data_IF_594449595056
#
_entry.id   IF_594449595056
#
_cell.length_a   1.000
_cell.length_b   1.000
_cell.length_c   1.000
_cell.angle_alpha   90.00
_cell.angle_beta   90.00
_cell.angle_gamma   90.00
#
_symmetry.space_group_name_H-M   'P 1'
#
loop_
_entity.id
_entity.type
_entity.pdbx_description
1 polymer ?
#
# COMPACT_ATOMS: atom_id res chain seq x y z
N UNK A 1 11.78 -9.04 -6.64
CA UNK A 1 12.12 -8.58 -5.30
C UNK A 1 12.37 -7.41 -5.56
N UNK A 2 13.36 -6.62 -6.34
CA UNK A 2 14.26 -5.49 -6.67
C UNK A 2 13.77 -4.72 -7.12
N UNK A 3 12.70 -4.52 -7.97
CA UNK A 3 12.15 -3.48 -8.89
C UNK A 3 11.20 -2.71 -7.58
N UNK A 4 10.05 -3.69 -6.86
CA UNK A 4 9.40 -3.06 -5.82
C UNK A 4 10.36 -2.22 -5.01
N UNK A 5 11.33 -2.40 -4.16
CA UNK A 5 12.06 -2.23 -3.50
C UNK A 5 13.00 -0.85 -3.53
N UNK A 6 13.35 -0.77 -4.87
CA UNK A 6 13.96 0.11 -5.69
C UNK A 6 13.44 1.24 -5.72
N UNK A 7 11.61 1.19 -5.99
CA UNK A 7 10.81 2.13 -6.17
C UNK A 7 9.55 2.50 -5.16
N UNK A 8 9.84 1.67 -4.46
CA UNK A 8 8.89 2.29 -2.78
C UNK A 8 9.35 3.92 -2.42
N UNK A 9 10.51 3.96 -2.88
CA UNK A 9 10.26 5.23 -2.01
C UNK A 9 10.03 6.38 -3.37
N UNK A 10 10.13 6.14 -4.49
CA UNK A 10 9.34 7.11 -5.11
C UNK A 10 7.61 6.76 -5.32
N UNK A 11 7.16 5.94 -4.71
CA UNK A 11 5.86 5.52 -4.71
C UNK A 11 5.65 6.72 -3.30
N UNK A 12 5.90 6.20 -2.56
CA UNK A 12 6.19 7.07 -1.22
C UNK A 12 5.54 8.66 -1.58
N UNK A 13 6.83 9.07 -1.99
CA UNK A 13 6.91 10.49 -2.65
C UNK A 13 5.96 10.54 -3.52
N UNK A 14 5.57 9.98 -4.00
CA UNK A 14 4.23 10.36 -5.33
C UNK A 14 2.80 10.19 -4.66
N UNK A 15 3.04 9.48 -3.78
CA UNK A 15 1.70 9.88 -2.95
C UNK A 15 1.83 10.94 -1.61
N UNK A 16 2.32 11.60 -0.83
CA UNK A 16 2.65 12.72 -0.13
C UNK A 16 2.43 13.44 -1.04
N UNK A 17 2.99 13.70 -2.28
CA UNK A 17 2.33 15.36 -3.22
C UNK A 17 1.19 15.35 -4.01
N UNK A 18 0.59 13.82 -3.78
CA UNK A 18 -0.58 13.45 -4.75
C UNK A 18 -2.11 14.17 -3.39
N UNK A 19 -1.24 13.13 -2.16
CA UNK A 19 -2.21 13.85 -1.38
C UNK A 19 -2.18 14.95 -0.26
N UNK A 20 -1.10 15.24 -0.65
CA UNK A 20 -0.62 16.87 0.25
C UNK A 20 -0.46 16.43 1.63
N UNK A 21 0.01 15.26 2.09
CA UNK A 21 0.34 14.39 3.67
C UNK A 21 1.48 14.15 3.84
N UNK A 22 1.77 14.34 4.78
CA UNK A 22 3.60 13.92 5.09
C UNK A 22 3.17 12.06 5.42
N UNK A 23 4.62 11.67 4.58
CA UNK A 23 4.76 10.74 4.90
C UNK A 23 5.84 9.84 5.92
N UNK A 24 5.90 9.26 6.96
CA UNK A 24 6.98 9.25 7.92
C UNK A 24 7.75 7.99 7.58
N UNK A 25 8.81 7.64 7.22
CA UNK A 25 9.37 5.79 7.60
C UNK A 25 9.61 5.80 8.81
N UNK A 26 9.18 4.14 9.03
CA UNK A 26 9.29 3.58 9.89
C UNK A 26 10.32 2.31 10.28
N UNK A 27 10.12 1.89 11.26
CA UNK A 27 10.93 0.41 11.76
C UNK A 27 9.99 -0.56 11.97
N UNK A 28 10.37 -1.94 12.68
CA UNK A 28 9.74 -2.99 13.01
C UNK A 28 8.73 -2.29 14.54
N UNK A 29 7.33 -2.11 13.84
CA UNK A 29 6.79 -2.65 15.17
C UNK A 29 6.41 -4.34 15.56
N UNK A 30 6.67 -4.31 16.78
CA UNK A 30 6.66 -5.38 17.26
C UNK A 30 5.75 -5.67 18.75
N UNK A 31 4.81 -6.51 18.50
CA UNK A 31 3.49 -6.81 19.14
C UNK A 31 3.59 -6.76 20.92
N UNK A 32 3.04 -6.02 21.96
CA UNK A 32 3.24 -6.05 22.98
C UNK A 32 3.59 -6.80 24.09
N UNK A 33 2.60 -7.65 23.64
CA UNK A 33 2.68 -8.99 24.48
C UNK A 33 3.24 -10.44 23.56
N UNK A 34 3.28 -10.48 22.07
CA UNK A 34 3.39 -11.86 21.38
C UNK A 34 5.00 -11.20 20.86
N UNK A 35 5.91 -11.65 21.20
CA UNK A 35 7.34 -10.51 20.56
C UNK A 35 7.51 -11.84 19.11
N UNK A 36 6.52 -12.98 18.88
CA UNK A 36 6.98 -13.10 17.67
C UNK A 36 5.90 -12.83 16.52
N UNK A 37 5.10 -11.78 17.03
CA UNK A 37 4.76 -10.70 16.05
C UNK A 37 5.02 -9.17 15.59
N UNK A 38 5.14 -9.29 14.66
CA UNK A 38 5.65 -7.96 14.05
C UNK A 38 5.46 -7.15 12.96
N UNK A 39 5.32 -6.01 12.70
CA UNK A 39 5.18 -5.44 10.89
C UNK A 39 5.63 -4.25 10.69
N UNK A 40 5.59 -4.17 9.46
CA UNK A 40 6.46 -2.97 8.88
C UNK A 40 5.82 -2.21 8.47
N UNK A 41 4.81 -1.31 8.22
CA UNK A 41 4.34 -0.68 6.97
C UNK A 41 5.58 0.58 5.61
N UNK A 42 4.85 0.43 4.99
CA UNK A 42 5.99 0.89 4.26
C UNK A 42 6.19 2.60 4.54
N UNK A 43 4.90 3.24 5.14
CA UNK A 43 5.27 4.61 5.86
C UNK A 43 3.93 4.69 6.99
N UNK A 44 4.33 5.60 7.69
CA UNK A 44 3.02 6.38 8.60
C UNK A 44 2.75 7.68 8.15
N UNK A 45 1.04 7.63 8.33
CA UNK A 45 0.16 9.20 8.70
C UNK A 45 0.02 8.96 9.44
N UNK A 46 -0.40 10.33 10.02
CA UNK A 46 -1.01 10.75 11.32
C UNK A 46 -1.90 9.51 11.76
N UNK A 47 -3.06 9.21 11.65
CA UNK A 47 -3.92 7.91 12.40
C UNK A 47 -3.52 6.94 11.41
N UNK A 48 -2.82 6.72 10.68
CA UNK A 48 -2.59 5.72 9.37
C UNK A 48 -1.44 5.07 9.13
N UNK A 49 -1.43 3.90 7.99
CA UNK A 49 -0.31 3.20 7.79
C UNK A 49 -0.81 3.56 6.12
N UNK A 50 1.27 3.61 5.45
CA UNK A 50 1.29 3.40 3.90
C UNK A 50 1.11 1.74 3.67
N UNK A 51 0.51 1.14 2.60
CA UNK A 51 1.50 0.12 2.00
C UNK A 51 1.53 0.05 0.35
N UNK A 52 2.34 0.57 -0.06
CA UNK A 52 3.19 0.36 -1.80
C UNK A 52 3.46 -0.21 -2.32
N UNK A 53 2.50 -1.14 -3.26
CA UNK A 53 2.99 -2.31 -4.20
C UNK A 53 3.02 -1.92 -5.50
N UNK A 54 4.56 -1.84 -5.92
CA UNK A 54 5.57 -1.66 -7.13
C UNK A 54 5.28 -3.07 -8.37
N UNK A 55 4.52 -3.44 -8.73
CA UNK A 55 4.74 -4.85 -9.10
C UNK A 55 5.42 -4.33 -10.67
N UNK A 56 6.70 -5.20 -10.87
CA UNK A 56 7.27 -5.07 -12.06
C UNK A 56 6.05 -5.38 -13.81
N UNK A 57 5.17 -6.28 -13.15
CA UNK A 57 4.30 -5.87 -14.54
C UNK A 57 3.59 -5.15 -15.11
N UNK A 58 3.46 -3.95 -13.83
CA UNK A 58 2.79 -2.89 -13.99
C UNK A 58 3.74 -1.50 -14.65
N UNK A 59 5.23 -2.03 -14.52
CA UNK A 59 6.16 -0.80 -14.63
C UNK A 59 5.74 0.62 -16.11
N UNK A 60 5.30 0.00 -16.86
CA UNK A 60 4.86 0.50 -18.66
C UNK A 60 3.23 1.04 -18.51
N UNK A 61 2.61 1.00 -17.20
CA UNK A 61 1.37 1.01 -17.46
C UNK A 61 0.83 1.74 -16.99
N UNK A 62 -0.27 2.95 -17.53
CA UNK A 62 -0.26 4.22 -16.73
C UNK A 62 -1.57 3.55 -15.51
N UNK A 63 -1.73 4.81 -15.03
CA UNK A 63 -2.58 4.76 -13.60
C UNK A 63 -3.76 4.03 -13.88
N UNK A 64 -4.25 5.14 -15.22
CA UNK A 64 -5.89 4.56 -15.55
C UNK A 64 -5.63 3.34 -15.95
N UNK A 65 -4.65 2.59 -16.77
CA UNK A 65 -5.16 1.23 -17.08
C UNK A 65 -4.61 0.11 -16.05
N UNK A 66 -4.33 0.93 -14.71
CA UNK A 66 -4.53 -0.21 -13.94
C UNK A 66 -5.65 -1.24 -13.70
N UNK A 67 -6.98 0.03 -13.79
CA UNK A 67 -8.28 -0.70 -13.53
C UNK A 67 -8.44 -1.71 -14.46
N UNK A 68 -7.76 -1.78 -15.79
CA UNK A 68 -8.05 -2.83 -16.76
C UNK A 68 -7.50 -4.08 -16.42
N UNK A 69 -6.03 -4.02 -15.08
CA UNK A 69 -5.15 -5.48 -14.93
C UNK A 69 -5.96 -6.16 -14.31
N UNK A 70 -6.30 -7.29 -14.09
CA UNK A 70 -6.90 -8.45 -13.28
C UNK A 70 -6.06 -8.02 -11.87
N UNK A 71 -5.72 -7.28 -10.85
CA UNK A 71 -5.70 -6.95 -9.72
C UNK A 71 -6.70 -7.74 -8.83
N UNK A 72 -6.45 -8.56 -8.15
CA UNK A 72 -7.45 -9.66 -7.71
C UNK A 72 -7.71 -8.99 -6.05
N UNK A 73 -6.47 -7.67 -5.89
CA UNK A 73 -6.83 -7.43 -4.27
C UNK A 73 -8.31 -6.55 -4.21
N UNK A 74 -8.66 -5.98 -5.57
CA UNK A 74 -9.64 -5.27 -5.33
C UNK A 74 -10.89 -5.34 -6.81
N UNK A 75 -12.30 -5.24 -6.58
CA UNK A 75 -12.73 -4.38 -7.59
C UNK A 75 -13.66 -3.38 -7.61
N UNK A 76 -12.78 -2.39 -9.55
CA UNK A 76 -13.47 -1.03 -9.16
C UNK A 76 -14.88 -1.25 -10.00
N UNK A 77 -15.98 -0.74 -9.94
CA UNK A 77 -17.15 -0.30 -10.54
C UNK A 77 -17.75 0.46 -11.17
N UNK A 78 -18.37 0.29 -11.92
CA UNK A 78 -19.27 1.26 -12.55
C UNK A 78 -19.53 2.64 -11.08
N UNK A 79 -19.12 3.62 -11.65
CA UNK A 79 -19.10 4.76 -10.60
C UNK A 79 -18.04 5.04 -9.41
N UNK A 80 -17.32 4.19 -10.04
CA UNK A 80 -16.01 4.04 -8.89
C UNK A 80 -15.90 3.98 -7.15
N UNK A 81 -17.30 2.74 -6.93
CA UNK A 81 -17.03 1.76 -5.69
C UNK A 81 -16.51 0.89 -6.40
N UNK A 82 -15.10 0.54 -4.86
CA UNK A 82 -14.34 -0.34 -4.70
C UNK A 82 -14.47 -1.38 -3.38
N UNK A 83 -14.51 -2.93 -4.23
CA UNK A 83 -14.95 -3.60 -3.07
C UNK A 83 -13.50 -4.42 -3.29
N UNK A 84 -13.30 -4.81 -2.10
CA UNK A 84 -11.69 -4.87 -1.39
C UNK A 84 -12.24 -6.61 -1.05
N UNK A 85 -11.38 -7.49 -1.75
CA UNK A 85 -10.72 -8.72 -1.65
C UNK A 85 -10.33 -9.49 -0.22
N UNK A 86 -11.55 -9.76 0.77
CA UNK A 86 -10.75 -10.18 1.91
C UNK A 86 -10.21 -11.37 2.04
N UNK A 87 -10.32 -12.21 1.03
CA UNK A 87 -9.55 -13.40 1.48
C UNK A 87 -7.84 -13.25 0.43
N UNK A 88 -7.34 -12.03 0.65
CA UNK A 88 -6.31 -11.55 -0.36
C UNK A 88 -5.19 -11.41 0.88
N UNK A 89 -4.22 -12.37 0.40
CA UNK A 89 -2.82 -11.94 0.91
C UNK A 89 -3.29 -10.59 1.73
N UNK A 90 -2.44 -9.26 0.86
CA UNK A 90 -2.47 -8.55 1.43
C UNK A 90 -3.57 -7.90 2.12
N UNK A 91 -5.25 -7.84 2.38
CA UNK A 91 -5.70 -7.98 3.22
C UNK A 91 -5.14 -8.05 4.60
N UNK A 92 -5.27 -9.46 4.57
CA UNK A 92 -4.81 -9.87 6.43
C UNK A 92 -2.56 -9.04 6.53
N UNK A 93 -1.88 -8.95 5.93
CA UNK A 93 -1.10 -7.79 5.78
C UNK A 93 -1.16 -6.74 5.95
N UNK A 94 -2.38 -6.12 5.67
CA UNK A 94 -2.73 -4.30 6.10
C UNK A 94 -3.28 -4.73 7.17
N UNK A 95 -4.40 -6.07 7.76
CA UNK A 95 -5.02 -6.14 9.22
C UNK A 95 -3.71 -6.10 10.08
N UNK A 96 -2.88 -7.12 10.04
CA UNK A 96 -1.70 -7.52 10.45
C UNK A 96 -1.15 -5.84 10.90
N UNK A 97 -0.69 -4.77 10.15
CA UNK A 97 0.02 -3.72 10.26
C UNK A 97 -0.66 -2.92 11.25
N UNK A 98 -2.19 -2.81 10.49
CA UNK A 98 -2.86 -1.83 11.57
C UNK A 98 -3.07 -2.30 12.82
N UNK A 99 -3.20 -3.42 13.11
CA UNK A 99 -3.32 -4.05 14.75
C UNK A 99 -1.65 -3.71 15.02
N UNK A 100 -0.84 -3.88 14.82
CA UNK A 100 0.71 -3.81 15.27
C UNK A 100 0.97 -2.13 15.39
N UNK A 101 0.41 -1.59 14.73
CA UNK A 101 1.01 0.03 14.69
C UNK A 101 -0.41 0.97 15.76
N UNK A 102 -1.15 0.15 16.05
CA UNK A 102 -2.38 0.90 16.45
C UNK A 102 -2.91 2.24 15.83
N UNK A 103 -2.90 1.49 14.44
CA UNK A 103 -3.59 2.44 13.82
C UNK A 103 -4.77 2.56 13.11
N UNK A 104 -5.81 3.36 12.43
CA UNK A 104 -7.04 3.18 12.13
C UNK A 104 -7.60 3.04 10.36
N UNK A 105 -6.64 3.26 9.95
CA UNK A 105 -6.82 2.97 8.30
C UNK A 105 -5.49 2.42 7.75
N UNK A 106 -5.21 2.27 6.46
CA UNK A 106 -4.09 1.93 5.38
C UNK A 106 -4.52 3.02 4.24
N UNK A 107 -3.76 3.51 3.85
CA UNK A 107 -3.60 4.00 2.47
C UNK A 107 -2.93 2.35 1.57
N UNK A 108 -3.79 1.72 0.99
CA UNK A 108 -3.40 1.07 0.04
C UNK A 108 -2.99 1.72 -1.39
N UNK A 109 -1.94 1.60 -1.70
CA UNK A 109 -1.62 1.80 -3.17
C UNK A 109 -0.68 1.20 -3.98
N UNK A 110 -1.53 0.99 -5.86
CA UNK A 110 -0.82 0.32 -6.25
C UNK A 110 0.25 1.67 -7.12
N UNK A 111 1.43 1.66 -8.00
CA UNK A 111 2.32 2.66 -8.05
C UNK A 111 2.83 1.96 -9.61
N UNK A 112 2.82 2.91 -10.50
CA UNK A 112 3.31 2.71 -11.59
C UNK A 112 4.79 3.53 -11.83
N UNK A 113 5.31 3.51 -12.91
CA UNK A 113 6.46 4.34 -13.73
C UNK A 113 5.88 5.59 -13.97
N UNK A 114 5.63 4.43 -14.94
CA UNK A 114 4.52 5.03 -16.52
C UNK A 114 3.84 6.45 -15.98
N UNK A 115 4.33 7.55 -16.28
CA UNK A 115 3.51 8.70 -15.73
C UNK A 115 2.50 9.19 -17.49
N UNK A 116 1.22 9.42 -17.25
CA UNK A 116 0.79 10.13 -18.31
C UNK A 116 1.19 11.06 -19.66
#
# INVERSE_FOLDING_TARGET
>A
MEYGESHEGEALKSLENSLGLKINLCRLFIHPKLQYLAATPDGLVDDGIVEAKCPASCQDITPDAISLIKFLFWKIYIFGQIQINKNHDYFYQVQGQLQETEKDYCFFVMWTKKRM
#
